data_IF_195457695245
#
_entry.id   IF_195457695245
#
_cell.length_a   1.000
_cell.length_b   1.000
_cell.length_c   1.000
_cell.angle_alpha   90.00
_cell.angle_beta   90.00
_cell.angle_gamma   90.00
#
_symmetry.space_group_name_H-M   'P 1'
#
loop_
_entity.id
_entity.type
_entity.pdbx_description
1 polymer ?
#
# COMPACT_ATOMS: atom_id res chain seq x y z
N UNK A 1 -4.36 -20.47 -14.52
CA UNK A 1 -3.40 -20.08 -15.74
C UNK A 1 -2.97 -18.51 -14.74
N UNK A 2 -1.46 -19.00 -14.60
CA UNK A 2 -0.81 -18.00 -13.91
C UNK A 2 -0.33 -17.05 -14.86
N UNK A 3 -1.44 -15.52 -14.88
CA UNK A 3 -1.10 -14.86 -15.85
C UNK A 3 0.58 -14.61 -15.94
N UNK A 4 1.34 -14.74 -17.39
CA UNK A 4 2.21 -13.98 -17.51
C UNK A 4 2.29 -12.49 -16.88
N UNK A 5 3.47 -11.86 -15.77
CA UNK A 5 3.13 -10.64 -15.42
C UNK A 5 4.29 -10.39 -16.67
N UNK A 6 3.63 -9.01 -17.41
CA UNK A 6 4.76 -8.54 -18.60
C UNK A 6 5.84 -7.67 -17.78
N UNK A 7 6.68 -8.09 -18.32
CA UNK A 7 8.50 -7.66 -18.29
C UNK A 7 8.19 -6.57 -17.95
N UNK A 8 8.67 -5.22 -17.16
CA UNK A 8 8.17 -3.63 -17.27
C UNK A 8 9.54 -3.20 -18.32
N UNK A 9 8.77 -2.31 -19.36
CA UNK A 9 9.89 -1.75 -19.76
C UNK A 9 11.12 -0.76 -19.13
N UNK A 10 10.72 -0.54 -17.79
CA UNK A 10 11.56 -0.18 -17.21
C UNK A 10 12.16 -1.36 -16.17
N UNK A 11 13.64 -1.04 -16.07
CA UNK A 11 14.68 -2.24 -14.84
C UNK A 11 14.78 -1.12 -14.08
N UNK A 12 14.72 -1.93 -12.90
CA UNK A 12 14.23 -1.16 -11.61
C UNK A 12 15.97 -1.53 -10.81
N UNK A 13 16.47 -2.28 -11.19
CA UNK A 13 17.65 -2.29 -10.87
C UNK A 13 18.55 -1.40 -11.39
N UNK A 14 18.43 -0.57 -12.86
CA UNK A 14 19.30 0.38 -13.35
C UNK A 14 18.08 2.00 -12.39
N UNK A 15 17.07 1.86 -11.75
CA UNK A 15 16.94 2.89 -11.70
C UNK A 15 17.33 2.87 -10.27
N UNK A 16 17.84 2.03 -9.29
CA UNK A 16 18.28 1.30 -8.18
C UNK A 16 19.74 2.23 -8.21
N UNK A 17 20.36 1.58 -9.11
CA UNK A 17 21.99 2.22 -9.45
C UNK A 17 22.12 3.81 -9.39
N UNK A 18 21.04 4.08 -10.22
CA UNK A 18 20.85 5.89 -10.71
C UNK A 18 20.61 6.51 -9.50
N UNK A 19 19.68 5.72 -8.83
CA UNK A 19 19.30 6.48 -7.33
C UNK A 19 20.79 6.45 -5.84
N UNK A 20 21.46 5.24 -6.22
CA UNK A 20 22.78 4.91 -5.42
C UNK A 20 23.75 6.78 -5.61
N UNK A 21 23.87 6.34 -7.24
CA UNK A 21 25.13 7.16 -7.67
C UNK A 21 24.49 8.73 -7.35
N UNK A 22 23.23 9.26 -7.69
CA UNK A 22 22.90 10.51 -7.44
C UNK A 22 22.05 10.57 -6.34
N UNK A 23 21.97 9.74 -5.69
CA UNK A 23 21.58 10.90 -4.20
C UNK A 23 22.53 10.33 -3.12
N UNK A 24 22.87 9.53 -3.37
CA UNK A 24 24.07 8.74 -1.99
C UNK A 24 25.43 8.75 -2.40
N UNK A 25 25.78 9.47 -3.44
CA UNK A 25 27.20 8.85 -4.39
C UNK A 25 28.11 7.69 -4.46
N UNK A 26 27.35 6.75 -3.91
CA UNK A 26 27.42 5.52 -4.42
C UNK A 26 27.89 4.90 -5.51
N UNK A 27 29.16 4.82 -6.41
CA UNK A 27 29.77 3.91 -7.35
C UNK A 27 30.26 2.66 -7.27
N UNK A 28 30.69 2.09 -6.26
CA UNK A 28 31.22 0.68 -5.82
C UNK A 28 30.00 -0.04 -5.24
N UNK A 29 29.89 -1.03 -5.42
CA UNK A 29 28.69 -2.27 -5.07
C UNK A 29 28.53 -3.51 -6.01
N UNK A 30 28.18 -4.22 -5.45
CA UNK A 30 28.26 -5.51 -5.65
C UNK A 30 26.14 -6.07 -5.40
N UNK A 31 25.55 -6.36 -6.71
CA UNK A 31 24.40 -7.19 -6.19
C UNK A 31 24.62 -8.98 -5.94
N UNK A 32 24.32 -8.91 -4.73
CA UNK A 32 24.28 -10.68 -3.99
C UNK A 32 23.50 -11.50 -4.78
N UNK A 33 22.36 -10.76 -4.49
CA UNK A 33 21.07 -11.77 -5.07
C UNK A 33 19.80 -10.32 -5.49
N UNK A 34 18.89 -10.42 -6.24
CA UNK A 34 17.64 -10.00 -6.77
C UNK A 34 15.95 -10.81 -6.34
N UNK A 35 15.63 -10.38 -5.88
CA UNK A 35 14.23 -10.75 -5.23
C UNK A 35 13.58 -10.16 -6.00
N UNK A 36 12.47 -10.75 -7.02
CA UNK A 36 11.16 -10.25 -7.47
C UNK A 36 10.00 -10.57 -7.26
N UNK A 37 9.20 -9.03 -6.44
CA UNK A 37 7.61 -9.22 -5.88
C UNK A 37 7.18 -8.37 -6.89
N UNK A 38 5.82 -8.99 -7.08
CA UNK A 38 4.59 -7.93 -7.86
C UNK A 38 3.66 -8.05 -6.19
N UNK A 39 3.77 -6.47 -5.70
CA UNK A 39 2.66 -6.49 -4.88
C UNK A 39 1.29 -5.77 -5.70
N UNK A 40 0.09 -6.36 -5.81
CA UNK A 40 -0.82 -5.62 -6.74
C UNK A 40 -1.85 -5.05 -6.17
N UNK A 41 -1.69 -3.78 -6.44
CA UNK A 41 -2.81 -2.79 -6.43
C UNK A 41 -4.08 -3.27 -5.89
N UNK A 42 -4.82 -3.18 -5.00
CA UNK A 42 -6.34 -3.36 -4.94
C UNK A 42 -6.77 -4.02 -4.27
N UNK A 43 -8.26 -4.02 -3.88
CA UNK A 43 -8.59 -5.33 -2.70
C UNK A 43 -9.41 -6.51 -3.46
N UNK A 44 -8.14 -7.21 -2.58
CA UNK A 44 -8.46 -8.71 -3.17
C UNK A 44 -8.85 -9.55 -2.15
N UNK A 45 -9.75 -9.33 -0.68
CA UNK A 45 -9.82 -10.32 0.08
C UNK A 45 -10.30 -11.29 -0.48
N UNK A 46 -9.86 -12.86 0.41
CA UNK A 46 -10.56 -13.81 -0.21
C UNK A 46 -11.37 -14.48 1.19
N UNK A 47 -12.43 -15.14 1.24
CA UNK A 47 -12.83 -15.64 1.91
C UNK A 47 -12.58 -16.76 2.74
N UNK A 48 -12.31 -17.03 4.28
CA UNK A 48 -12.03 -18.30 5.00
C UNK A 48 -11.61 -19.33 4.49
N UNK A 49 -11.49 -20.50 4.28
CA UNK A 49 -11.95 -21.84 4.10
C UNK A 49 -11.07 -22.57 5.27
N UNK A 50 -12.44 -23.39 5.65
CA UNK A 50 -12.17 -24.48 6.87
C UNK A 50 -11.64 -23.53 7.64
N UNK A 51 -10.58 -24.75 8.53
CA UNK A 51 -9.63 -24.05 9.69
C UNK A 51 -8.57 -22.99 9.06
N UNK A 52 -8.42 -22.45 8.27
CA UNK A 52 -7.74 -21.90 7.92
C UNK A 52 -7.66 -20.35 7.96
N UNK A 53 -6.91 -19.54 8.62
CA UNK A 53 -6.75 -17.97 8.46
C UNK A 53 -6.00 -17.48 7.41
N UNK A 54 -6.05 -16.63 7.10
CA UNK A 54 -5.54 -15.79 5.82
C UNK A 54 -4.58 -14.17 6.97
N UNK A 55 -3.52 -14.26 6.36
CA UNK A 55 -2.38 -13.31 7.05
C UNK A 55 -1.75 -12.42 5.65
N UNK A 56 -1.57 -10.93 5.66
CA UNK A 56 -0.97 -10.47 4.54
C UNK A 56 -2.00 -9.82 3.41
N UNK A 57 -1.38 -9.99 2.09
CA UNK A 57 -2.19 -9.15 0.65
C UNK A 57 -3.40 -10.05 0.95
N UNK A 58 -3.65 -11.88 1.21
CA UNK A 58 -4.75 -12.58 0.97
C UNK A 58 -6.23 -12.02 1.69
N UNK A 59 -5.31 -11.26 2.81
CA UNK A 59 -6.28 -10.63 4.42
C UNK A 59 -6.57 -9.22 4.26
N UNK A 60 -6.20 -8.83 3.56
CA UNK A 60 -6.35 -7.32 2.78
C UNK A 60 -5.41 -6.34 4.03
N UNK A 61 -4.23 -6.76 4.59
CA UNK A 61 -3.41 -6.41 5.46
C UNK A 61 -2.47 -5.30 4.58
N UNK A 62 -3.07 -5.43 3.40
CA UNK A 62 -2.13 -4.09 2.56
C UNK A 62 -3.08 -3.23 2.20
N UNK A 63 -1.94 -1.81 2.33
CA UNK A 63 -2.74 -0.75 1.68
C UNK A 63 -3.40 -0.49 0.12
N UNK A 64 -4.71 -0.54 -0.09
CA UNK A 64 -4.58 -1.20 -2.11
C UNK A 64 -4.33 -0.13 -2.95
N UNK A 65 -3.78 0.94 -2.47
CA UNK A 65 -3.50 1.94 -3.52
C UNK A 65 -2.12 1.92 -3.80
N UNK A 66 -0.99 1.82 -2.61
CA UNK A 66 -0.22 1.92 -2.26
C UNK A 66 1.21 0.85 -2.27
N UNK A 67 -0.06 -0.56 -1.86
CA UNK A 67 1.14 -1.63 -1.61
C UNK A 67 1.97 -1.79 -0.18
N UNK A 68 1.63 -0.75 0.58
CA UNK A 68 2.09 -0.47 1.65
C UNK A 68 1.63 -1.61 2.76
N UNK A 69 2.63 -2.46 3.22
CA UNK A 69 1.96 -3.70 4.52
C UNK A 69 2.72 -3.97 5.16
N UNK A 70 3.91 -3.74 5.89
CA UNK A 70 4.86 -4.39 6.40
C UNK A 70 4.39 -4.28 7.91
N UNK A 71 4.27 -2.89 8.28
CA UNK A 71 3.63 -2.61 9.92
C UNK A 71 2.30 -3.20 9.97
N UNK A 72 1.28 -3.19 9.14
CA UNK A 72 -0.11 -3.68 8.98
C UNK A 72 -0.19 -5.32 8.99
N UNK A 73 0.64 -5.91 8.22
CA UNK A 73 0.79 -7.17 8.20
C UNK A 73 1.54 -7.67 9.56
N UNK A 74 2.44 -7.02 10.24
CA UNK A 74 3.41 -7.70 11.66
C UNK A 74 1.72 -7.13 12.98
N UNK A 75 1.69 -6.02 12.80
CA UNK A 75 0.31 -5.99 13.71
C UNK A 75 -1.13 -6.90 13.99
N UNK A 76 -1.29 -7.53 12.42
CA UNK A 76 -2.42 -8.58 12.31
C UNK A 76 -1.88 -9.59 12.62
N UNK A 77 -0.80 -10.19 12.70
CA UNK A 77 0.49 -11.45 12.76
C UNK A 77 -0.12 -11.26 13.90
N UNK A 78 0.80 -10.22 14.70
CA UNK A 78 0.67 -9.91 16.55
C UNK A 78 -0.67 -10.38 16.83
N UNK A 79 -1.48 -9.75 16.96
CA UNK A 79 -2.94 -9.67 17.32
C UNK A 79 -3.73 -11.23 17.06
N UNK A 80 -3.60 -12.10 15.75
CA UNK A 80 -3.85 -13.72 15.55
C UNK A 80 -3.20 -14.26 16.55
N UNK A 81 -1.65 -14.30 16.83
CA UNK A 81 -1.15 -14.71 17.75
C UNK A 81 -1.30 -15.32 18.97
N UNK A 82 -2.01 -13.64 19.37
CA UNK A 82 -2.18 -13.46 20.99
C UNK A 82 -3.52 -14.09 21.09
N UNK A 83 -4.68 -13.75 19.85
CA UNK A 83 -5.93 -14.29 20.22
C UNK A 83 -6.50 -15.43 19.87
N UNK A 84 -5.13 -16.28 19.53
CA UNK A 84 -4.94 -18.11 19.52
C UNK A 84 -4.69 -18.73 20.88
N UNK A 85 -3.56 -17.64 21.22
CA UNK A 85 -2.49 -18.37 22.32
C UNK A 85 -3.87 -17.84 23.60
N UNK A 86 -4.61 -16.80 23.67
CA UNK A 86 -5.58 -16.86 24.67
C UNK A 86 -6.97 -17.37 25.01
N UNK A 87 -7.53 -17.62 23.66
CA UNK A 87 -8.66 -18.41 23.04
C UNK A 87 -9.08 -19.51 22.92
N UNK A 88 -8.11 -20.09 22.33
CA UNK A 88 -7.56 -21.78 21.47
C UNK A 88 -8.41 -21.44 20.25
N UNK A 89 -8.50 -19.73 19.30
CA UNK A 89 -9.11 -19.30 18.35
C UNK A 89 -8.69 -18.28 17.64
N UNK A 90 -7.96 -18.48 16.90
CA UNK A 90 -7.23 -16.42 15.79
C UNK A 90 -8.59 -15.99 15.43
N UNK A 91 -9.00 -14.70 16.20
CA UNK A 91 -9.29 -13.33 15.19
C UNK A 91 -8.55 -12.77 14.64
N UNK A 92 -9.59 -12.64 13.50
CA UNK A 92 -8.65 -11.81 12.35
C UNK A 92 -9.40 -10.41 12.19
N UNK A 93 -8.49 -9.36 12.06
CA UNK A 93 -8.80 -8.44 12.56
C UNK A 93 -9.59 -7.68 11.03
N UNK A 94 -10.62 -7.03 11.05
CA UNK A 94 -10.98 -6.30 10.07
C UNK A 94 -10.92 -5.28 9.70
N UNK A 95 -10.20 -4.99 8.11
CA UNK A 95 -9.84 -3.32 8.10
C UNK A 95 -10.70 -2.79 8.06
N UNK A 96 -10.60 -1.11 8.24
CA UNK A 96 -11.67 -0.17 8.89
C UNK A 96 -12.48 0.19 7.10
N UNK A 97 -14.03 0.06 6.91
CA UNK A 97 -14.33 0.48 6.24
C UNK A 97 -14.15 1.92 5.20
N UNK A 98 -13.70 2.87 6.07
CA UNK A 98 -13.53 4.43 6.01
C UNK A 98 -12.82 4.40 4.84
N UNK A 99 -11.35 3.52 5.21
CA UNK A 99 -10.13 3.83 4.05
C UNK A 99 -10.33 2.93 2.78
N UNK A 100 -11.30 2.04 2.53
CA UNK A 100 -11.50 1.54 1.53
C UNK A 100 -12.73 2.71 0.26
N UNK A 101 -13.24 3.24 1.11
CA UNK A 101 -13.66 4.68 0.91
C UNK A 101 -12.57 5.55 -0.15
N UNK A 102 -11.99 6.06 0.73
CA UNK A 102 -10.67 6.98 0.14
C UNK A 102 -9.95 5.89 -0.69
N UNK A 103 -9.70 4.80 -0.67
CA UNK A 103 -8.65 3.97 -1.54
C UNK A 103 -9.98 3.89 -3.02
N UNK A 104 -10.85 3.80 -2.88
CA UNK A 104 -11.63 3.37 -4.01
C UNK A 104 -11.13 4.91 -5.48
N UNK A 105 -11.49 5.75 -5.48
CA UNK A 105 -10.95 6.63 -6.74
C UNK A 105 -9.65 6.71 -6.72
N UNK A 106 -9.20 6.67 -5.87
CA UNK A 106 -7.47 6.71 -6.07
C UNK A 106 -6.62 4.96 -7.13
N UNK A 107 -7.38 3.97 -6.81
CA UNK A 107 -7.43 2.70 -7.33
C UNK A 107 -7.94 2.84 -8.84
N UNK A 108 -9.34 3.42 -8.87
CA UNK A 108 -9.43 4.12 -10.22
C UNK A 108 -8.54 4.94 -11.06
N UNK A 109 -7.81 5.99 -10.60
CA UNK A 109 -6.90 6.85 -11.10
C UNK A 109 -5.65 6.25 -11.49
N UNK A 110 -4.92 5.12 -10.68
CA UNK A 110 -4.08 4.63 -11.20
C UNK A 110 -4.11 3.75 -12.36
N UNK A 111 -5.99 3.32 -12.51
CA UNK A 111 -6.13 2.18 -13.54
C UNK A 111 -6.14 2.82 -14.88
N UNK A 112 -7.01 4.49 -14.86
CA UNK A 112 -7.32 5.16 -16.23
C UNK A 112 -6.85 6.41 -16.31
N UNK A 113 -5.57 6.84 -15.16
CA UNK A 113 -4.82 7.76 -14.96
C UNK A 113 -4.04 8.28 -14.37
N UNK A 114 -3.11 7.22 -15.09
CA UNK A 114 -1.18 6.91 -13.87
C UNK A 114 -0.93 7.85 -13.46
N UNK A 115 -0.32 8.75 -14.47
CA UNK A 115 0.67 9.80 -14.37
C UNK A 115 -0.10 11.04 -13.18
N UNK A 116 -1.55 11.30 -13.17
CA UNK A 116 -2.25 12.37 -12.20
C UNK A 116 -1.79 11.21 -10.56
N UNK A 117 -2.62 9.72 -11.19
CA UNK A 117 -1.76 9.02 -9.59
C UNK A 117 -0.08 9.21 -9.15
N UNK A 118 0.50 9.19 -9.83
CA UNK A 118 2.13 9.96 -9.49
C UNK A 118 1.55 11.36 -8.68
N UNK A 119 1.24 12.22 -9.32
CA UNK A 119 1.34 13.53 -9.14
C UNK A 119 0.89 13.36 -7.65
N UNK A 120 -0.45 12.70 -7.91
CA UNK A 120 -1.35 12.96 -6.65
C UNK A 120 -0.19 12.10 -5.29
N UNK A 121 0.34 10.77 -5.64
CA UNK A 121 1.22 10.33 -4.34
C UNK A 121 2.35 11.14 -4.14
N UNK A 122 3.25 11.80 -5.29
CA UNK A 122 4.17 12.86 -5.08
C UNK A 122 3.50 13.78 -3.90
N UNK A 123 2.78 14.64 -3.79
CA UNK A 123 2.15 15.47 -2.92
C UNK A 123 1.85 14.93 -1.37
N UNK A 124 1.27 13.60 -1.64
CA UNK A 124 1.10 12.85 -0.18
C UNK A 124 2.35 12.38 0.49
N UNK A 125 3.57 12.22 -0.23
CA UNK A 125 4.17 11.72 0.51
C UNK A 125 5.70 13.28 0.59
N UNK A 126 5.48 14.56 0.28
CA UNK A 126 5.95 15.66 0.53
C UNK A 126 5.22 16.72 0.97
N UNK A 127 4.35 16.37 1.78
CA UNK A 127 3.39 17.00 2.91
C UNK A 127 3.92 17.57 3.96
N UNK A 128 5.30 17.24 4.21
CA UNK A 128 6.19 17.75 5.13
C UNK A 128 5.92 16.69 6.46
N UNK A 129 5.07 15.89 6.86
CA UNK A 129 4.88 15.09 8.01
C UNK A 129 4.56 13.92 7.93
N UNK A 130 5.93 13.46 7.89
CA UNK A 130 6.35 11.61 7.38
C UNK A 130 5.02 10.96 8.11
N UNK A 131 5.74 11.06 9.38
CA UNK A 131 4.83 10.16 10.65
C UNK A 131 3.22 9.99 10.17
N UNK A 132 2.37 11.20 9.90
CA UNK A 132 1.01 11.39 9.74
C UNK A 132 1.14 10.69 8.04
N UNK A 133 1.68 10.77 7.06
CA UNK A 133 1.45 9.90 6.00
C UNK A 133 1.09 8.37 6.55
N UNK A 134 2.45 7.87 7.13
CA UNK A 134 2.41 6.69 7.64
C UNK A 134 1.42 6.06 8.48
N UNK A 135 1.23 6.92 9.20
CA UNK A 135 -0.09 7.04 10.23
C UNK A 135 -1.14 6.35 8.96
N UNK A 136 -1.69 7.02 7.90
CA UNK A 136 -2.28 7.22 7.15
C UNK A 136 -2.02 5.80 6.12
N UNK A 137 -1.24 5.61 5.95
CA UNK A 137 -1.00 4.13 5.05
C UNK A 137 -1.07 2.60 5.75
N UNK A 138 -1.13 3.20 7.75
CA UNK A 138 -1.34 2.42 8.07
C UNK A 138 -2.80 2.17 8.35
N UNK A 139 -3.59 3.29 8.35
CA UNK A 139 -5.03 2.93 8.30
C UNK A 139 -4.97 3.66 10.28
N UNK A 140 -4.29 4.09 10.51
CA UNK A 140 -4.35 5.13 11.89
C UNK A 140 -4.79 6.28 11.97
N UNK A 141 -5.04 6.77 10.88
CA UNK A 141 -5.47 7.94 11.55
C UNK A 141 -7.11 8.87 11.95
N UNK A 142 -6.74 9.89 12.44
CA UNK A 142 -8.09 10.27 12.99
C UNK A 142 -8.33 11.00 11.69
N UNK A 143 -9.84 11.47 11.90
CA UNK A 143 -10.82 12.81 10.76
C UNK A 143 -9.83 14.15 10.35
N UNK A 144 -9.17 14.08 12.27
CA UNK A 144 -8.27 15.01 11.98
C UNK A 144 -7.51 15.59 11.36
N UNK A 145 -6.37 14.38 11.62
CA UNK A 145 -5.08 13.90 10.90
C UNK A 145 -5.79 13.54 9.09
N UNK A 146 -6.68 13.38 9.15
CA UNK A 146 -6.80 12.79 7.42
C UNK A 146 -7.30 14.47 6.82
N UNK A 147 -8.32 15.12 7.42
CA UNK A 147 -8.52 16.94 7.24
C UNK A 147 -7.02 17.89 6.86
N UNK A 148 -5.61 16.99 7.94
CA UNK A 148 -4.56 18.10 7.95
C UNK A 148 -4.22 17.27 6.46
N UNK A 149 -3.69 16.14 6.49
CA UNK A 149 -3.28 15.70 5.16
C UNK A 149 -3.59 15.49 3.95
N UNK A 150 -5.23 16.03 3.60
CA UNK A 150 -6.01 16.34 2.54
C UNK A 150 -5.77 18.00 2.00
N UNK A 151 -5.36 18.47 3.13
CA UNK A 151 -5.48 19.71 2.54
C UNK A 151 -3.75 20.47 2.24
N UNK A 152 -2.80 19.45 2.51
CA UNK A 152 -1.88 19.66 1.68
C UNK A 152 -1.55 18.89 0.16
N UNK A 153 -2.58 18.50 -0.21
CA UNK A 153 -2.70 17.13 -1.95
C UNK A 153 -3.69 18.04 -2.46
N UNK A 154 -3.27 17.29 -3.55
CA UNK A 154 -4.63 17.65 -4.61
C UNK A 154 -5.58 16.99 -4.92
N UNK A 155 -6.27 17.39 -3.78
CA UNK A 155 -7.89 15.90 -3.56
C UNK A 155 -8.75 16.46 -4.22
N UNK A 156 -8.89 17.60 -5.54
CA UNK A 156 -9.71 18.04 -6.39
C UNK A 156 -9.46 17.44 -7.49
N UNK A 157 -8.13 16.66 -7.44
CA UNK A 157 -8.38 15.37 -8.89
C UNK A 157 -8.86 14.05 -8.50
N UNK A 158 -9.63 13.94 -6.95
CA UNK A 158 -10.21 13.04 -6.68
C UNK A 158 -11.69 13.13 -6.81
N UNK A 159 -12.01 14.61 -6.69
CA UNK A 159 -13.26 14.59 -6.68
C UNK A 159 -14.43 14.55 -8.44
N UNK A 160 -13.29 14.29 -10.03
CA UNK A 160 -13.70 14.06 -10.79
C UNK A 160 -14.72 12.44 -10.94
N UNK A 161 -16.20 12.50 -11.31
CA UNK A 161 -17.15 11.60 -11.04
C UNK A 161 -16.93 10.60 -11.42
N UNK A 162 -16.09 10.03 -12.72
CA UNK A 162 -15.85 9.35 -13.18
C UNK A 162 -14.43 8.46 -12.55
N UNK A 163 -13.91 8.78 -11.56
CA UNK A 163 -13.20 8.18 -10.92
C UNK A 163 -14.28 7.23 -9.83
N UNK A 164 -15.46 7.39 -9.48
CA UNK A 164 -16.19 6.70 -8.55
C UNK A 164 -17.11 5.76 -8.93
N UNK A 165 -17.40 6.16 -10.54
CA UNK A 165 -17.97 4.94 -11.30
C UNK A 165 -17.34 3.56 -11.03
#
# INVERSE_FOLDING_TARGET
MPGRTPTPEFSFEQATSDYLRQVWGVNEYSSLSVERGSIPLGIRLRSPRGRHVRIGCPAGAVKATTGYGFTRILRQTQHLASTLASTGSPDAPRPSPRFRWYDRPLLTMWEHDPEHAVHFMKAAFTSGDADLVLDFLDERTTFAQERRLLGSMPVTMLLQPRLWI
#
